data_IF_818127484541
#
_entry.id   IF_818127484541
#
_cell.length_a   1.000
_cell.length_b   1.000
_cell.length_c   1.000
_cell.angle_alpha   90.00
_cell.angle_beta   90.00
_cell.angle_gamma   90.00
#
_symmetry.space_group_name_H-M   'P 1'
#
loop_
_entity.id
_entity.type
_entity.pdbx_description
1 polymer ?
#
# COMPACT_ATOMS: atom_id res chain seq x y z
N UNK A 1 -8.92 32.15 13.97
CA UNK A 1 -8.60 30.26 14.62
C UNK A 1 -7.68 30.50 13.04
N UNK A 2 -6.48 29.93 13.25
CA UNK A 2 -5.12 29.42 13.09
C UNK A 2 -5.68 28.80 12.07
N UNK A 3 -5.36 29.10 10.33
CA UNK A 3 -5.71 27.98 9.13
C UNK A 3 -4.35 27.13 9.30
N UNK A 4 -4.27 25.84 10.15
CA UNK A 4 -2.99 24.82 9.72
C UNK A 4 -2.60 24.55 8.72
N UNK A 5 -1.25 25.30 8.08
CA UNK A 5 -0.92 25.44 6.39
C UNK A 5 -0.83 23.61 6.01
N UNK A 6 -0.62 22.49 7.30
CA UNK A 6 -0.33 21.29 7.19
C UNK A 6 -1.76 20.58 7.03
N UNK A 7 -3.31 21.22 6.69
CA UNK A 7 -4.35 20.62 6.63
C UNK A 7 -4.42 20.11 5.21
N UNK A 8 -3.35 19.71 3.88
CA UNK A 8 -3.71 20.01 2.85
C UNK A 8 -3.29 19.05 2.22
N UNK A 9 -2.42 18.20 3.10
CA UNK A 9 -1.91 16.56 2.42
C UNK A 9 -2.49 14.92 3.17
N UNK A 10 -3.64 15.10 3.80
CA UNK A 10 -3.91 13.72 4.14
C UNK A 10 -4.88 13.13 3.02
N UNK A 11 -5.83 14.05 2.13
CA UNK A 11 -6.56 13.40 1.10
C UNK A 11 -6.17 12.83 0.66
N UNK A 12 -5.67 12.71 -0.27
CA UNK A 12 -4.81 11.99 -1.42
C UNK A 12 -4.41 10.73 -1.06
N UNK A 13 -3.55 10.73 -0.05
CA UNK A 13 -3.42 9.45 0.41
C UNK A 13 -4.61 8.68 0.93
N UNK A 14 -5.48 9.05 1.60
CA UNK A 14 -6.43 8.12 1.69
C UNK A 14 -7.55 7.90 0.94
N UNK A 15 -8.11 8.47 -0.07
CA UNK A 15 -8.20 8.21 -1.76
C UNK A 15 -8.17 7.54 -1.94
N UNK A 16 -6.50 6.95 -2.02
CA UNK A 16 -5.42 6.05 -2.19
C UNK A 16 -6.10 4.71 -1.89
N UNK A 17 -5.71 4.72 -0.50
CA UNK A 17 -5.90 3.08 0.42
C UNK A 17 -7.16 3.01 0.17
N UNK A 18 -8.22 4.07 0.20
CA UNK A 18 -9.96 3.55 -0.83
C UNK A 18 -9.98 2.87 -1.84
N UNK A 19 -9.33 3.42 -2.72
CA UNK A 19 -9.28 2.42 -4.12
C UNK A 19 -8.55 1.70 -4.24
N UNK A 20 -7.59 1.41 -3.31
CA UNK A 20 -7.13 -0.07 -3.10
C UNK A 20 -7.52 -0.62 -2.53
N UNK A 21 -8.41 -0.37 -1.51
CA UNK A 21 -9.48 -1.61 -0.97
C UNK A 21 -10.50 -2.14 -2.13
N UNK A 22 -10.94 -0.82 -2.69
CA UNK A 22 -12.27 -1.30 -3.85
C UNK A 22 -11.74 -2.07 -4.87
N UNK A 23 -10.44 -1.86 -5.39
CA UNK A 23 -9.85 -2.21 -6.77
C UNK A 23 -9.27 -3.74 -6.40
N UNK A 24 -8.97 -4.18 -4.55
CA UNK A 24 -9.02 -5.42 -4.28
C UNK A 24 -9.94 -6.42 -4.41
N UNK A 25 -11.67 -5.95 -3.99
CA UNK A 25 -12.52 -6.43 -4.41
C UNK A 25 -12.79 -6.61 -6.17
N UNK A 26 -12.55 -6.34 -6.55
CA UNK A 26 -12.37 -6.07 -8.52
C UNK A 26 -11.42 -6.85 -8.82
N UNK A 27 -10.18 -6.89 -8.65
CA UNK A 27 -8.91 -7.92 -8.86
C UNK A 27 -8.14 -8.47 -7.28
N UNK A 28 -8.10 -9.53 -7.49
CA UNK A 28 -7.35 -9.94 -6.37
C UNK A 28 -5.38 -9.96 -6.73
N UNK A 29 -5.54 -10.41 -8.25
CA UNK A 29 -4.37 -9.95 -8.73
C UNK A 29 -3.45 -8.98 -8.01
N UNK A 30 -3.97 -7.76 -8.13
CA UNK A 30 -3.18 -6.42 -7.50
C UNK A 30 -2.36 -7.44 -6.16
N UNK A 31 -3.05 -8.54 -5.58
CA UNK A 31 -2.03 -8.91 -4.36
C UNK A 31 -0.38 -9.45 -5.02
N UNK A 32 -1.05 -10.17 -6.15
CA UNK A 32 0.38 -10.70 -6.35
C UNK A 32 1.74 -9.68 -7.20
N UNK A 33 1.01 -8.65 -7.89
CA UNK A 33 1.52 -7.20 -8.15
C UNK A 33 2.20 -6.59 -7.16
N UNK A 34 1.36 -6.34 -6.00
CA UNK A 34 1.96 -6.04 -4.45
C UNK A 34 3.59 -7.17 -3.58
N UNK A 35 3.43 -8.29 -3.80
CA UNK A 35 3.73 -9.08 -3.61
C UNK A 35 5.75 -8.59 -4.10
N UNK A 36 5.28 -9.16 -5.43
CA UNK A 36 6.22 -8.86 -6.40
C UNK A 36 7.47 -7.45 -6.09
N UNK A 37 6.48 -6.68 -5.76
CA UNK A 37 6.87 -5.38 -5.61
C UNK A 37 7.69 -4.85 -4.17
N UNK A 38 7.03 -6.22 -3.08
CA UNK A 38 7.99 -6.48 -1.84
C UNK A 38 9.16 -6.54 -1.69
N UNK A 39 9.35 -7.91 -3.14
CA UNK A 39 10.30 -8.92 -3.05
C UNK A 39 11.57 -8.08 -4.16
N UNK A 40 11.42 -7.46 -4.77
CA UNK A 40 11.91 -5.98 -5.61
C UNK A 40 12.81 -4.99 -4.33
N UNK A 41 11.90 -4.55 -3.73
CA UNK A 41 12.49 -3.64 -2.36
C UNK A 41 13.25 -4.95 -1.91
N UNK A 42 12.46 -5.99 -1.20
CA UNK A 42 13.67 -6.35 -0.77
C UNK A 42 15.10 -7.45 -1.44
N UNK A 43 15.03 -7.79 -2.39
CA UNK A 43 16.07 -7.19 -3.53
C UNK A 43 16.83 -6.38 -3.59
N UNK A 44 16.07 -5.20 -3.83
CA UNK A 44 17.02 -3.72 -3.49
C UNK A 44 17.85 -3.35 -2.48
N UNK A 45 17.80 -4.51 -1.01
CA UNK A 45 18.29 -3.92 0.21
C UNK A 45 17.93 -3.19 0.77
N UNK A 46 16.26 -3.03 0.75
CA UNK A 46 15.92 -1.71 1.43
C UNK A 46 15.85 -2.26 2.83
N UNK A 47 16.33 -0.86 3.72
CA UNK A 47 16.04 -0.63 4.79
C UNK A 47 15.34 -0.74 5.91
N UNK A 48 14.12 -0.91 5.16
CA UNK A 48 12.42 -1.14 6.18
C UNK A 48 12.31 -2.59 5.68
N UNK A 49 12.79 -3.74 5.77
CA UNK A 49 12.66 -5.32 5.32
C UNK A 49 11.51 -5.61 6.55
N UNK A 50 11.47 -5.27 8.00
CA UNK A 50 10.51 -6.00 8.62
C UNK A 50 9.37 -5.46 8.69
N UNK A 51 8.95 -4.52 7.93
CA UNK A 51 7.67 -3.55 7.66
C UNK A 51 7.23 -4.09 6.70
N UNK A 52 8.02 -4.43 5.62
CA UNK A 52 7.72 -5.52 4.17
C UNK A 52 7.32 -7.15 4.27
N UNK A 53 7.79 -7.49 5.64
CA UNK A 53 7.78 -8.88 5.38
C UNK A 53 6.19 -8.89 6.58
N UNK A 54 6.26 -7.60 7.54
CA UNK A 54 5.04 -7.53 8.14
C UNK A 54 3.29 -7.72 6.65
N UNK A 55 3.93 -6.43 5.55
CA UNK A 55 3.12 -6.55 4.61
C UNK A 55 2.92 -7.94 3.85
N UNK A 56 4.21 -8.15 3.65
CA UNK A 56 3.77 -9.98 2.88
C UNK A 56 2.78 -10.65 3.61
N UNK A 57 2.96 -11.00 4.62
CA UNK A 57 1.87 -11.42 5.99
C UNK A 57 0.23 -11.43 5.49
N UNK A 58 0.30 -9.95 5.75
CA UNK A 58 -0.99 -9.67 5.60
C UNK A 58 -1.38 -9.22 4.31
N UNK A 59 -0.60 -9.48 2.83
CA UNK A 59 -0.90 -9.61 1.74
C UNK A 59 -1.48 -11.58 1.48
N UNK A 60 -0.30 -12.28 2.21
CA UNK A 60 -0.46 -13.46 1.94
C UNK A 60 -2.45 -14.05 2.43
N UNK A 61 -2.33 -13.38 4.31
CA UNK A 61 -3.53 -13.86 4.61
C UNK A 61 -4.48 -13.70 3.81
N UNK A 62 -4.47 -12.50 3.04
CA UNK A 62 -5.50 -11.98 2.47
C UNK A 62 -5.42 -12.44 1.19
N UNK A 63 -4.88 -12.97 0.59
CA UNK A 63 -4.91 -13.82 -0.85
C UNK A 63 -5.51 -15.59 0.05
N UNK A 64 -5.28 -15.68 1.36
CA UNK A 64 -5.70 -17.15 1.55
C UNK A 64 -6.92 -17.12 2.41
N UNK A 65 -7.20 -16.34 2.67
CA UNK A 65 -9.22 -16.33 3.31
C UNK A 65 -9.93 -14.86 3.18
N UNK A 66 -10.98 -14.76 3.09
CA UNK A 66 -11.61 -14.02 3.31
C UNK A 66 -11.56 -12.90 4.06
N UNK A 67 -11.35 -13.62 5.52
CA UNK A 67 -11.01 -12.86 6.61
C UNK A 67 -9.72 -12.08 6.65
N UNK A 68 -8.69 -12.64 6.24
CA UNK A 68 -7.22 -11.94 5.86
C UNK A 68 -7.48 -11.08 4.76
N UNK A 69 -8.37 -10.92 3.88
CA UNK A 69 -9.06 -10.03 3.29
C UNK A 69 -9.90 -8.53 3.70
N UNK A 70 -10.84 -9.03 4.42
CA UNK A 70 -11.06 -8.19 5.51
C UNK A 70 -10.23 -7.17 6.73
N UNK A 71 -9.11 -8.45 6.72
CA UNK A 71 -8.58 -7.57 8.02
C UNK A 71 -7.46 -6.61 7.01
N UNK A 72 -6.97 -6.91 5.99
CA UNK A 72 -6.01 -6.28 4.83
C UNK A 72 -7.07 -4.88 4.53
N UNK A 73 -8.24 -4.57 4.19
CA UNK A 73 -9.34 -3.82 3.95
C UNK A 73 -9.57 -2.72 5.18
N UNK A 74 -9.63 -3.82 5.94
CA UNK A 74 -9.65 -3.04 7.30
C UNK A 74 -8.32 -2.04 7.91
N UNK A 75 -7.54 -2.39 8.15
CA UNK A 75 -5.71 -1.80 7.83
C UNK A 75 -5.61 -0.54 7.06
N UNK A 76 -6.32 -1.00 5.71
CA UNK A 76 -5.76 0.02 4.43
C UNK A 76 -7.03 1.43 4.92
N UNK A 77 -8.03 1.06 5.52
CA UNK A 77 -9.14 2.04 5.89
C UNK A 77 -8.89 2.87 7.40
N UNK A 78 -8.16 2.01 8.44
CA UNK A 78 -7.64 2.40 9.67
C UNK A 78 -6.93 4.12 9.62
N UNK A 79 -7.15 4.85 10.58
CA UNK A 79 -6.69 6.08 10.84
C UNK A 79 -5.83 6.34 11.76
N UNK A 80 -5.49 4.93 12.46
CA UNK A 80 -4.75 4.81 13.59
C UNK A 80 -3.19 5.11 13.43
N UNK A 81 -2.87 5.84 13.99
CA UNK A 81 -0.92 6.69 13.96
C UNK A 81 -0.12 5.64 13.56
N UNK A 82 -0.47 4.12 13.93
CA UNK A 82 0.78 2.85 13.69
C UNK A 82 -0.22 2.27 12.19
N UNK A 83 -0.91 2.62 12.13
CA UNK A 83 -1.80 1.96 10.53
C UNK A 83 -0.84 2.80 9.95
N UNK A 84 -1.07 4.12 9.72
CA UNK A 84 -0.36 5.16 8.95
C UNK A 84 0.91 5.31 8.54
N UNK A 85 1.74 4.98 9.80
CA UNK A 85 2.87 4.51 9.43
C UNK A 85 3.70 3.18 8.89
N UNK A 86 2.11 2.52 8.91
CA UNK A 86 2.90 1.14 8.17
C UNK A 86 2.36 1.15 6.57
N UNK A 87 1.19 2.41 6.30
CA UNK A 87 1.16 2.48 5.22
C UNK A 87 1.65 3.25 4.39
N UNK A 88 2.79 4.05 5.03
CA UNK A 88 3.28 4.64 4.15
C UNK A 88 4.68 4.04 3.87
N UNK A 89 4.72 2.83 3.69
CA UNK A 89 5.65 1.73 3.36
C UNK A 89 4.80 0.54 2.44
N UNK A 90 3.35 0.86 2.31
CA UNK A 90 2.48 0.56 1.35
C UNK A 90 3.16 0.06 -0.03
N UNK A 91 3.26 -1.40 -0.53
CA UNK A 91 3.68 -2.15 -1.87
C UNK A 91 2.74 -1.39 -3.10
N UNK A 92 1.37 -1.35 -2.39
CA UNK A 92 0.29 -0.64 -3.68
C UNK A 92 0.78 0.49 -4.10
N UNK A 93 1.64 1.46 -3.36
CA UNK A 93 1.72 2.96 -4.04
C UNK A 93 2.46 2.92 -5.39
N UNK A 94 3.18 2.36 -5.72
CA UNK A 94 3.73 1.71 -6.83
C UNK A 94 2.92 1.23 -8.05
N UNK A 95 2.03 0.48 -7.91
CA UNK A 95 1.11 -0.35 -8.62
C UNK A 95 -0.58 0.33 -9.32
N UNK A 96 -0.52 1.75 -7.89
CA UNK A 96 -1.72 2.51 -8.83
C UNK A 96 -0.84 3.79 -9.91
N UNK A 97 0.06 3.72 -9.08
CA UNK A 97 0.93 5.02 -9.98
C UNK A 97 1.06 4.50 -11.37
N UNK A 98 1.77 3.17 -11.90
CA UNK A 98 1.61 2.37 -13.01
C UNK A 98 0.77 2.35 -13.79
N UNK A 99 -0.65 2.06 -13.17
CA UNK A 99 -1.86 2.21 -13.74
C UNK A 99 -2.43 3.18 -14.14
N UNK A 100 -2.00 4.46 -13.51
CA UNK A 100 -2.89 5.22 -13.73
C UNK A 100 -2.10 6.21 -15.41
N UNK A 101 -0.90 5.52 -15.80
CA UNK A 101 -0.60 6.51 -17.51
C UNK A 101 0.69 5.76 -17.26
N UNK A 102 0.78 5.21 -18.80
CA UNK A 102 2.14 5.11 -19.64
C UNK A 102 3.76 5.32 -18.92
N UNK A 103 4.69 4.86 -19.13
CA UNK A 103 6.48 4.99 -19.59
C UNK A 103 6.75 4.57 -17.67
N UNK A 104 7.39 3.85 -17.64
CA UNK A 104 9.14 3.45 -17.30
C UNK A 104 9.56 4.92 -17.09
N UNK A 105 9.94 5.25 -15.29
CA UNK A 105 10.99 5.83 -15.19
C UNK A 105 11.64 6.08 -13.84
N UNK A 106 11.77 4.90 -13.29
CA UNK A 106 12.06 4.94 -11.71
C UNK A 106 13.66 4.70 -11.90
N UNK A 107 14.61 6.33 -12.20
CA UNK A 107 15.64 6.73 -12.48
C UNK A 107 16.03 6.32 -10.73
N UNK A 108 17.23 5.52 -10.46
CA UNK A 108 18.25 5.53 -9.99
C UNK A 108 18.75 6.92 -9.02
N UNK A 109 19.14 7.19 -8.23
CA UNK A 109 20.05 7.49 -7.01
C UNK A 109 19.84 8.06 -6.09
#
# INVERSE_FOLDING_TARGET
MAENPYEYFPHAQRLLHEEVARRLEQSPELLLGALETIERWRSGGHEAEGRLLEWRGLILAGQESSEGMEALKSLLRDQGETAVHLKSFSPFAGLLKSNAGGRSSFHEF
#
